data_IF_718086319201
#
_entry.id   IF_718086319201
#
_cell.length_a   1.000
_cell.length_b   1.000
_cell.length_c   1.000
_cell.angle_alpha   90.00
_cell.angle_beta   90.00
_cell.angle_gamma   90.00
#
_symmetry.space_group_name_H-M   'P 1'
#
loop_
_entity.id
_entity.type
_entity.pdbx_description
1 polymer ?
#
# COMPACT_ATOMS: atom_id res chain seq x y z
N UNK A 1 -9.45 8.08 36.83
CA UNK A 1 -9.80 7.07 36.18
C UNK A 1 -9.36 7.26 34.76
N UNK A 2 -9.26 8.55 34.11
CA UNK A 2 -9.10 8.67 32.67
C UNK A 2 -7.38 8.02 33.07
N UNK A 3 -6.65 8.63 33.52
CA UNK A 3 -4.94 8.06 33.59
C UNK A 3 -5.14 6.34 33.34
N UNK A 4 -6.02 5.43 34.30
CA UNK A 4 -5.63 4.04 34.03
C UNK A 4 -6.15 3.33 32.49
N UNK A 5 -7.34 4.22 31.78
CA UNK A 5 -7.62 3.86 30.39
C UNK A 5 -6.76 4.34 29.49
N UNK A 6 -6.28 5.32 29.70
CA UNK A 6 -4.99 5.91 29.21
C UNK A 6 -3.67 4.92 28.88
N UNK A 7 -3.41 4.51 30.13
CA UNK A 7 -2.09 3.61 30.48
C UNK A 7 -2.42 2.12 29.67
N UNK A 8 -3.67 1.83 29.66
CA UNK A 8 -4.21 0.16 29.34
C UNK A 8 -4.42 0.54 27.61
N UNK A 9 -4.78 1.42 27.27
CA UNK A 9 -4.71 1.74 25.38
C UNK A 9 -2.96 2.06 25.32
N UNK A 10 -2.33 2.56 26.01
CA UNK A 10 -1.07 2.73 25.55
C UNK A 10 -0.18 1.81 25.44
N UNK A 11 -0.22 0.50 26.53
CA UNK A 11 0.50 -0.52 26.52
C UNK A 11 -0.44 -1.43 25.08
N UNK A 12 -1.75 -1.30 25.22
CA UNK A 12 -2.06 -1.82 24.11
C UNK A 12 -1.40 -2.03 22.84
N UNK A 13 -1.52 -0.30 22.52
CA UNK A 13 -0.74 0.51 21.56
C UNK A 13 0.25 -0.16 20.90
N UNK A 14 1.04 -0.20 22.28
CA UNK A 14 2.64 -0.35 22.27
C UNK A 14 2.75 -2.08 21.99
N UNK A 15 1.66 -2.71 22.54
CA UNK A 15 1.90 -4.11 22.28
C UNK A 15 1.79 -4.49 20.38
N UNK A 16 0.69 -3.93 19.68
CA UNK A 16 0.58 -4.36 18.70
C UNK A 16 1.09 -3.70 17.70
N UNK A 17 1.65 -2.74 18.45
CA UNK A 17 3.13 -1.85 17.13
C UNK A 17 3.99 -2.22 17.66
N UNK A 18 4.06 -3.20 18.30
CA UNK A 18 5.82 -3.30 18.98
C UNK A 18 6.66 -4.48 17.65
N UNK A 19 7.53 -5.25 18.35
CA UNK A 19 8.24 -5.50 17.30
C UNK A 19 7.80 -6.65 15.93
N UNK A 20 6.39 -7.33 17.12
CA UNK A 20 5.94 -8.66 16.67
C UNK A 20 5.03 -8.40 14.89
N UNK A 21 4.68 -6.97 15.37
CA UNK A 21 3.71 -6.50 13.92
C UNK A 21 4.54 -5.84 12.91
N UNK A 22 5.98 -5.31 13.61
CA UNK A 22 7.02 -4.91 12.47
C UNK A 22 7.54 -6.25 11.96
N UNK A 23 7.96 -7.37 12.21
CA UNK A 23 8.19 -8.24 11.71
C UNK A 23 6.99 -9.28 10.89
N UNK A 24 5.89 -9.17 11.00
CA UNK A 24 4.91 -9.46 10.41
C UNK A 24 5.02 -9.11 8.91
N UNK A 25 4.51 -7.02 8.85
CA UNK A 25 4.79 -6.50 7.91
C UNK A 25 6.06 -6.77 7.32
N UNK A 26 7.09 -6.66 7.36
CA UNK A 26 8.46 -6.97 6.97
C UNK A 26 8.07 -8.67 5.87
N UNK A 27 7.88 -9.43 6.85
CA UNK A 27 7.74 -10.51 6.70
C UNK A 27 6.93 -10.56 5.40
N UNK A 28 5.77 -10.22 5.70
CA UNK A 28 4.76 -10.38 4.49
C UNK A 28 5.13 -9.23 3.48
N UNK A 29 5.63 -8.61 3.19
CA UNK A 29 6.32 -7.71 2.09
C UNK A 29 7.61 -8.42 1.34
N UNK A 30 8.45 -9.20 2.00
CA UNK A 30 9.50 -10.01 1.98
C UNK A 30 8.73 -11.75 1.22
N UNK A 31 7.55 -11.57 1.67
CA UNK A 31 7.35 -13.47 1.01
C UNK A 31 6.82 -13.11 -0.09
N UNK A 32 5.99 -11.64 -0.47
CA UNK A 32 4.83 -11.43 -1.04
C UNK A 32 6.14 -11.28 -2.48
N UNK A 33 7.20 -10.40 -2.46
CA UNK A 33 8.11 -9.91 -3.08
C UNK A 33 8.42 -10.94 -3.87
N UNK A 34 9.15 -12.27 -3.19
CA UNK A 34 9.42 -13.31 -3.32
C UNK A 34 8.48 -14.36 -4.36
N UNK A 35 7.19 -14.44 -3.61
CA UNK A 35 6.20 -15.04 -4.55
C UNK A 35 5.60 -14.32 -5.61
N UNK A 36 5.76 -12.97 -6.27
CA UNK A 36 5.49 -11.89 -7.81
C UNK A 36 6.26 -11.89 -7.86
N UNK A 37 7.65 -12.78 -8.10
CA UNK A 37 8.98 -13.05 -8.70
C UNK A 37 9.91 -11.51 -8.69
N UNK A 38 9.90 -10.67 -7.58
CA UNK A 38 10.72 -9.50 -7.89
C UNK A 38 9.60 -8.31 -8.85
N UNK A 39 8.83 -8.22 -8.71
CA UNK A 39 7.69 -7.00 -9.66
C UNK A 39 8.10 -5.74 -9.52
N UNK A 40 8.57 -5.67 -8.61
CA UNK A 40 9.50 -3.86 -8.46
C UNK A 40 10.36 -3.18 -9.39
N UNK A 41 11.08 -4.76 -10.18
CA UNK A 41 11.62 -4.49 -11.51
C UNK A 41 10.68 -4.34 -12.51
N UNK A 42 9.62 -5.02 -12.52
CA UNK A 42 8.61 -4.99 -13.82
C UNK A 42 7.41 -3.73 -13.84
N UNK A 43 7.57 -3.05 -12.39
CA UNK A 43 6.53 -2.33 -11.90
C UNK A 43 7.15 -0.58 -12.58
N UNK A 44 8.52 -0.06 -12.31
CA UNK A 44 8.94 0.76 -13.12
C UNK A 44 9.02 1.14 -14.82
N UNK A 45 9.18 0.07 -14.88
CA UNK A 45 9.24 0.17 -17.03
C UNK A 45 7.85 -0.38 -17.30
N UNK A 46 6.90 -0.78 -17.05
CA UNK A 46 5.88 -1.86 -17.18
C UNK A 46 4.51 -0.91 -16.63
N UNK A 47 4.76 -0.29 -15.80
CA UNK A 47 3.37 0.30 -15.18
C UNK A 47 3.86 2.09 -15.49
N UNK A 48 4.46 2.38 -15.66
CA UNK A 48 4.54 3.79 -16.47
C UNK A 48 4.13 3.31 -17.63
N UNK A 49 4.59 2.46 -18.35
CA UNK A 49 4.26 2.42 -19.99
C UNK A 49 2.49 2.19 -19.89
N UNK A 50 1.93 1.45 -19.37
CA UNK A 50 0.75 1.15 -18.96
C UNK A 50 -0.16 1.90 -18.79
N UNK A 51 0.07 2.82 -17.59
CA UNK A 51 -0.54 4.23 -17.26
C UNK A 51 -0.89 4.88 -18.23
N UNK A 52 0.21 5.22 -18.97
CA UNK A 52 -0.29 5.97 -20.71
C UNK A 52 -0.73 5.51 -21.47
N UNK A 53 -0.33 4.21 -21.96
CA UNK A 53 -0.96 3.67 -22.97
C UNK A 53 -2.60 3.57 -23.12
N UNK A 54 -3.32 4.11 -24.01
CA UNK A 54 -4.02 3.14 -24.50
C UNK A 54 -4.40 2.43 -24.97
N UNK A 55 -5.44 1.66 -24.14
CA UNK A 55 -5.74 0.33 -24.74
C UNK A 55 -7.38 0.15 -25.22
N UNK A 56 -7.34 0.07 -26.83
CA UNK A 56 -8.12 0.09 -27.09
C UNK A 56 -9.37 -1.55 -27.29
N UNK A 57 -9.96 -1.44 -26.40
CA UNK A 57 -10.69 -2.47 -25.93
C UNK A 57 -10.27 -3.39 -25.06
N UNK A 58 -10.70 -2.73 -23.84
CA UNK A 58 -10.49 -3.28 -22.29
C UNK A 58 -12.02 -2.71 -22.05
N UNK A 59 -12.45 -3.93 -21.79
CA UNK A 59 -14.42 -3.76 -21.29
C UNK A 59 -14.30 -3.21 -19.72
N UNK A 60 -13.56 -2.37 -19.64
CA UNK A 60 -13.48 -1.25 -18.24
C UNK A 60 -14.18 -0.14 -18.66
N UNK A 61 -15.60 0.56 -17.37
CA UNK A 61 -15.79 1.19 -17.10
C UNK A 61 -14.60 3.02 -17.13
N UNK A 62 -14.01 2.36 -16.51
CA UNK A 62 -12.38 3.21 -16.47
C UNK A 62 -11.49 3.37 -17.08
N UNK A 63 -11.16 4.50 -18.11
CA UNK A 63 -9.68 4.46 -18.11
C UNK A 63 -8.76 4.03 -17.25
N UNK A 64 -7.53 3.34 -17.60
CA UNK A 64 -6.49 3.11 -17.27
C UNK A 64 -5.73 4.22 -16.49
N UNK A 65 -6.06 5.55 -17.02
CA UNK A 65 -4.95 6.90 -15.89
C UNK A 65 -6.14 7.21 -15.16
N UNK A 66 -7.50 6.81 -15.59
CA UNK A 66 -8.96 7.04 -14.47
C UNK A 66 -8.76 6.06 -13.04
N UNK A 67 -8.52 4.84 -13.52
CA UNK A 67 -8.35 4.22 -11.86
C UNK A 67 -6.61 4.28 -11.50
N UNK A 68 -5.77 4.46 -11.94
CA UNK A 68 -4.33 5.18 -11.30
C UNK A 68 -4.77 6.55 -10.93
N UNK A 69 -5.22 7.85 -11.13
CA UNK A 69 -5.76 8.47 -10.41
C UNK A 69 -6.15 8.52 -9.58
N UNK A 70 -7.46 7.59 -9.07
CA UNK A 70 -8.69 7.23 -8.25
C UNK A 70 -7.76 6.47 -7.27
N UNK A 71 -6.93 5.21 -7.58
CA UNK A 71 -6.25 4.68 -6.50
C UNK A 71 -5.27 5.69 -5.88
N UNK A 72 -4.68 6.44 -6.62
CA UNK A 72 -4.01 7.44 -5.89
C UNK A 72 -4.66 8.58 -5.27
N UNK A 73 -5.64 9.15 -5.65
CA UNK A 73 -6.62 9.99 -4.82
C UNK A 73 -6.80 9.06 -3.47
N UNK A 74 -7.09 7.74 -3.36
CA UNK A 74 -8.00 7.35 -2.32
C UNK A 74 -6.54 6.59 -1.03
N UNK A 75 -5.78 6.97 -1.63
CA UNK A 75 -3.91 6.09 -1.10
C UNK A 75 -3.51 7.41 -0.37
N UNK A 76 -3.53 8.56 -0.95
CA UNK A 76 -3.05 9.79 -0.47
C UNK A 76 -3.76 10.11 0.29
N UNK A 77 -3.44 10.41 2.17
CA UNK A 77 -4.59 10.49 3.51
C UNK A 77 -3.36 10.90 4.33
N UNK A 78 -3.80 11.32 5.59
CA UNK A 78 -3.26 11.81 6.23
C UNK A 78 -1.99 11.48 6.62
N UNK A 79 -2.46 9.87 6.82
CA UNK A 79 -0.99 9.01 7.32
C UNK A 79 0.62 9.75 6.24
N UNK A 80 0.32 9.07 4.84
CA UNK A 80 1.37 10.16 4.32
C UNK A 80 1.97 11.21 4.74
N UNK A 81 1.70 12.28 4.73
CA UNK A 81 1.45 13.31 5.20
C UNK A 81 1.84 13.80 6.29
N UNK A 82 0.90 13.51 7.71
CA UNK A 82 1.40 13.76 8.74
C UNK A 82 2.05 12.55 9.15
N UNK A 83 1.95 11.27 9.23
CA UNK A 83 2.57 10.74 9.64
C UNK A 83 4.32 10.55 9.01
N UNK A 84 4.15 10.76 7.87
CA UNK A 84 5.55 10.95 7.38
C UNK A 84 6.55 12.22 8.24
N UNK A 85 5.78 12.89 8.17
CA UNK A 85 6.35 14.34 8.42
C UNK A 85 6.92 14.08 10.74
N UNK A 86 6.28 13.23 11.26
CA UNK A 86 5.98 12.49 12.67
C UNK A 86 7.39 11.92 12.28
N UNK A 87 7.80 11.19 11.75
CA UNK A 87 8.35 9.58 11.19
C UNK A 87 9.72 10.80 11.24
N UNK A 88 9.84 11.53 10.80
CA UNK A 88 10.60 12.26 10.37
C UNK A 88 11.33 13.48 11.50
N UNK A 89 10.38 14.37 11.79
CA UNK A 89 10.51 15.05 13.42
C UNK A 89 11.49 14.15 14.50
N UNK A 90 10.95 12.45 14.47
CA UNK A 90 11.29 11.67 15.58
C UNK A 90 12.44 11.17 15.30
N UNK A 91 12.49 10.44 14.15
CA UNK A 91 13.66 9.64 13.93
C UNK A 91 14.55 10.51 12.44
N UNK A 92 14.50 11.69 12.34
CA UNK A 92 15.33 12.77 12.21
C UNK A 92 15.74 12.06 10.68
N UNK A 93 16.69 12.49 9.55
CA UNK A 93 16.76 11.96 8.32
C UNK A 93 16.95 10.20 7.65
N UNK A 94 17.32 9.58 8.72
CA UNK A 94 16.86 8.44 8.66
C UNK A 94 15.83 7.59 8.37
N UNK A 95 15.20 8.43 8.82
CA UNK A 95 13.43 7.83 8.87
C UNK A 95 13.00 8.18 7.14
N UNK A 96 13.79 8.83 6.70
CA UNK A 96 13.46 8.71 5.41
C UNK A 96 13.97 7.79 4.44
N UNK A 97 14.93 7.19 4.86
CA UNK A 97 15.39 6.22 4.13
C UNK A 97 15.01 4.90 4.57
N UNK A 98 13.89 4.28 5.23
CA UNK A 98 13.55 3.38 5.63
C UNK A 98 12.21 3.84 5.48
N UNK A 99 11.10 4.77 5.04
CA UNK A 99 10.38 5.01 4.38
C UNK A 99 10.31 4.44 3.29
N UNK A 100 11.66 4.86 2.02
CA UNK A 100 11.74 4.14 0.94
C UNK A 100 12.23 2.79 0.75
N UNK A 101 12.74 2.23 1.94
CA UNK A 101 12.94 0.86 1.71
C UNK A 101 11.12 -0.03 2.11
N UNK A 102 10.99 0.80 2.77
CA UNK A 102 9.51 0.05 3.30
C UNK A 102 8.45 0.27 2.13
N UNK A 103 8.76 1.60 1.00
CA UNK A 103 7.92 2.08 -0.25
C UNK A 103 8.32 0.75 -0.94
N UNK A 104 9.57 0.36 -1.41
CA UNK A 104 10.03 -0.85 -2.25
C UNK A 104 9.58 -1.88 -2.12
N UNK A 105 9.62 -2.19 -1.03
CA UNK A 105 8.65 -3.87 -0.16
C UNK A 105 7.06 -3.81 -1.12
N UNK A 106 6.66 -2.78 -0.38
CA UNK A 106 5.72 -2.22 -0.48
C UNK A 106 4.96 -2.50 -1.83
N UNK A 107 5.32 -2.03 -3.05
CA UNK A 107 4.59 -2.09 -4.10
C UNK A 107 4.53 -3.67 -4.60
N UNK A 108 4.71 -4.77 -3.61
CA UNK A 108 4.99 -5.60 -4.16
C UNK A 108 3.34 -6.43 -3.43
N UNK A 109 3.18 -5.42 -1.97
CA UNK A 109 1.94 -6.29 -1.36
C UNK A 109 0.56 -5.20 -2.37
N UNK A 110 0.82 -3.99 -2.75
CA UNK A 110 -0.08 -3.13 -3.54
C UNK A 110 -0.49 -4.25 -4.77
N UNK A 111 0.41 -4.81 -5.70
CA UNK A 111 0.32 -5.33 -6.35
C UNK A 111 -0.54 -6.86 -6.28
N UNK A 112 -0.61 -7.27 -5.43
CA UNK A 112 -0.90 -8.87 -4.71
C UNK A 112 -2.28 -8.15 -4.59
N UNK A 113 -2.40 -7.37 -3.63
CA UNK A 113 -3.80 -6.58 -3.59
C UNK A 113 -4.79 -6.08 -4.67
N UNK A 114 -4.36 -5.77 -5.77
CA UNK A 114 -4.49 -5.18 -6.87
C UNK A 114 -5.08 -6.16 -7.80
N UNK A 115 -3.98 -7.32 -7.46
CA UNK A 115 -4.33 -8.50 -8.66
C UNK A 115 -5.66 -9.97 -8.12
N UNK A 116 -5.33 -9.46 -7.00
CA UNK A 116 -6.84 -9.80 -6.15
C UNK A 116 -8.18 -9.46 -6.34
N UNK A 117 -8.24 -8.10 -6.25
CA UNK A 117 -9.24 -7.35 -6.65
C UNK A 117 -9.74 -7.20 -8.04
N UNK A 118 -8.90 -7.65 -8.86
CA UNK A 118 -9.83 -7.70 -10.43
C UNK A 118 -9.46 -9.63 -10.91
N UNK A 119 -9.00 -10.23 -9.73
CA UNK A 119 -9.31 -11.61 -10.36
C UNK A 119 -10.45 -12.32 -9.89
N UNK A 120 -10.62 -11.44 -8.34
CA UNK A 120 -12.25 -12.02 -7.75
C UNK A 120 -13.28 -10.86 -8.25
N UNK A 121 -13.32 -10.12 -8.79
CA UNK A 121 -13.85 -9.38 -9.34
C UNK A 121 -15.35 -10.20 -10.24
N UNK A 122 -16.61 -9.98 -9.54
CA UNK A 122 -17.97 -10.46 -9.93
C UNK A 122 -18.77 -9.49 -10.38
N UNK A 123 -19.35 -9.78 -11.66
CA UNK A 123 -20.48 -8.70 -12.45
C UNK A 123 -21.77 -9.22 -12.02
N UNK A 124 -22.37 -8.18 -10.77
CA UNK A 124 -23.67 -8.33 -10.56
C UNK A 124 -24.48 -8.37 -11.37
N UNK A 125 -25.80 -9.06 -11.79
CA UNK A 125 -26.98 -9.14 -12.57
C UNK A 125 -27.21 -7.41 -12.79
N UNK A 126 -27.15 -6.78 -12.15
CA UNK A 126 -27.36 -5.59 -12.64
C UNK A 126 -26.20 -4.38 -13.25
N UNK A 127 -25.58 -5.28 -13.69
CA UNK A 127 -24.31 -5.13 -14.21
C UNK A 127 -23.19 -3.98 -13.91
N UNK A 128 -23.36 -3.52 -12.40
CA UNK A 128 -22.43 -3.08 -11.66
C UNK A 128 -21.29 -3.67 -11.21
N UNK A 129 -20.31 -3.44 -11.18
CA UNK A 129 -18.78 -4.09 -11.15
C UNK A 129 -18.08 -3.55 -9.34
#
# INVERSE_FOLDING_TARGET
MYDKIYEIIQSADDFVWGWGMIALLLGTHLFLTVRTGLIQRKTITKGIRLSVAKEEGADGEVSQFGALATALASTIGTGNIIGVGTAIALGGPGAVFWCWITGIFGIATKYAESLIAVKYRVKTEDGRQ
#
